data_IF_450054999779
#
_entry.id   IF_450054999779
#
_cell.length_a   1.000
_cell.length_b   1.000
_cell.length_c   1.000
_cell.angle_alpha   90.00
_cell.angle_beta   90.00
_cell.angle_gamma   90.00
#
_symmetry.space_group_name_H-M   'P 1'
#
loop_
_entity.id
_entity.type
_entity.pdbx_description
1 polymer ?
#
# COMPACT_ATOMS: atom_id res chain seq x y z
N UNK A 1 -6.97 4.94 -36.64
CA UNK A 1 -5.71 4.52 -35.40
C UNK A 1 -4.50 4.87 -35.51
N UNK A 2 -3.64 4.72 -37.22
CA UNK A 2 -2.49 5.43 -37.42
C UNK A 2 -2.91 7.12 -37.60
N UNK A 3 -3.46 7.18 -38.52
CA UNK A 3 -4.40 8.85 -38.67
C UNK A 3 -4.66 9.53 -37.86
N UNK A 4 -4.76 8.87 -36.86
CA UNK A 4 -5.52 9.39 -35.35
C UNK A 4 -4.79 9.71 -34.67
N UNK A 5 -3.48 9.16 -34.38
CA UNK A 5 -1.97 8.80 -33.72
C UNK A 5 -1.17 10.19 -34.05
N UNK A 6 -0.99 10.49 -35.48
CA UNK A 6 -0.48 10.97 -36.32
C UNK A 6 -1.25 12.89 -36.13
N UNK A 7 -2.18 13.00 -35.81
CA UNK A 7 -2.91 14.23 -35.69
C UNK A 7 -2.80 14.33 -34.30
N UNK A 8 -2.45 13.34 -33.43
CA UNK A 8 -2.30 14.13 -31.78
C UNK A 8 -0.99 14.19 -31.84
N UNK A 9 0.17 13.24 -32.54
CA UNK A 9 1.35 14.09 -32.25
C UNK A 9 1.63 15.39 -32.85
N UNK A 10 1.36 15.88 -34.03
CA UNK A 10 1.32 16.87 -34.21
C UNK A 10 0.93 18.05 -33.20
N UNK A 11 -0.05 17.95 -32.64
CA UNK A 11 -0.89 18.49 -31.92
C UNK A 11 0.41 18.83 -30.56
N UNK A 12 0.42 17.53 -29.92
CA UNK A 12 2.19 17.21 -28.90
C UNK A 12 2.99 18.19 -29.39
N UNK A 13 3.58 18.34 -30.91
CA UNK A 13 4.51 19.15 -31.21
C UNK A 13 4.26 20.40 -31.32
N UNK A 14 2.92 21.21 -31.40
CA UNK A 14 2.55 22.45 -31.50
C UNK A 14 2.47 22.65 -30.36
N UNK A 15 2.52 21.91 -28.98
CA UNK A 15 2.24 22.39 -27.79
C UNK A 15 3.67 22.60 -27.07
N UNK A 16 4.64 21.74 -27.56
CA UNK A 16 5.99 22.22 -27.31
C UNK A 16 6.56 22.94 -27.89
N UNK A 17 6.24 23.95 -28.86
CA UNK A 17 6.57 24.91 -29.89
C UNK A 17 7.48 24.74 -30.71
N UNK A 18 7.66 23.31 -31.00
CA UNK A 18 8.44 22.63 -32.31
C UNK A 18 7.77 22.69 -33.79
N UNK A 19 6.61 22.95 -33.32
CA UNK A 19 5.65 23.28 -34.58
C UNK A 19 5.32 24.70 -34.72
N UNK A 20 5.12 25.65 -35.56
CA UNK A 20 4.26 26.78 -36.05
C UNK A 20 2.55 26.19 -36.26
N UNK A 21 2.76 24.96 -37.10
CA UNK A 21 1.20 24.46 -37.48
C UNK A 21 0.67 23.45 -36.65
N UNK A 22 -0.85 23.43 -36.05
CA UNK A 22 -1.69 22.63 -35.70
C UNK A 22 -2.16 21.38 -35.94
N UNK A 23 -2.08 20.84 -37.29
CA UNK A 23 -2.84 19.64 -37.73
C UNK A 23 -1.95 19.57 -39.40
N UNK A 24 -1.33 18.39 -39.88
CA UNK A 24 -1.67 18.22 -41.06
C UNK A 24 -1.77 18.73 -42.41
N UNK A 25 -3.29 19.53 -42.04
CA UNK A 25 -4.12 19.55 -43.08
C UNK A 25 -4.16 20.98 -43.29
N UNK A 26 -3.47 22.01 -42.36
CA UNK A 26 -3.39 23.25 -42.14
C UNK A 26 -2.13 23.66 -42.64
N UNK A 27 -1.00 22.84 -42.12
CA UNK A 27 0.49 22.90 -42.71
C UNK A 27 0.41 22.61 -44.23
N UNK A 28 -0.48 21.58 -44.99
CA UNK A 28 -0.57 21.85 -46.11
C UNK A 28 -1.02 23.13 -47.25
N UNK A 29 -2.49 23.15 -46.28
CA UNK A 29 -2.93 24.53 -46.81
C UNK A 29 -2.08 25.91 -46.45
N UNK A 30 -0.93 25.90 -45.30
CA UNK A 30 0.08 26.98 -45.04
C UNK A 30 -0.74 27.53 -44.30
N UNK A 31 -1.84 27.36 -44.06
CA UNK A 31 -2.23 28.38 -42.78
C UNK A 31 -2.19 28.54 -41.39
N UNK A 32 -2.14 29.51 -40.91
CA UNK A 32 -1.29 29.98 -39.45
C UNK A 32 -2.66 30.00 -38.38
N UNK A 33 -2.86 29.98 -37.87
CA UNK A 33 -3.55 29.77 -36.73
C UNK A 33 -3.02 31.04 -35.54
N UNK A 34 -3.76 32.14 -35.81
CA UNK A 34 -3.44 33.70 -34.88
C UNK A 34 -4.58 33.52 -34.05
N UNK A 35 -4.20 33.71 -33.25
CA UNK A 35 -5.22 34.10 -31.50
C UNK A 35 -6.18 35.76 -32.22
N UNK A 36 -7.28 35.70 -32.41
CA UNK A 36 -8.09 36.66 -32.82
C UNK A 36 -7.97 37.82 -31.12
N UNK A 37 -7.10 38.52 -31.75
CA UNK A 37 -7.01 39.83 -30.48
C UNK A 37 -8.45 40.56 -30.10
N UNK A 38 -9.57 39.55 -29.26
CA UNK A 38 -10.14 40.61 -28.94
C UNK A 38 -9.51 41.37 -27.87
N UNK A 39 -10.28 42.86 -27.99
CA UNK A 39 -9.92 43.81 -27.36
C UNK A 39 -10.30 43.25 -25.67
N UNK A 40 -9.29 43.39 -24.95
CA UNK A 40 -8.96 43.19 -23.43
C UNK A 40 -10.06 43.85 -22.65
N UNK A 41 -11.41 42.72 -21.57
CA UNK A 41 -11.97 43.50 -20.76
C UNK A 41 -11.06 43.66 -19.25
N UNK A 42 -10.67 44.85 -18.81
CA UNK A 42 -10.29 44.84 -18.02
C UNK A 42 -10.66 44.37 -16.35
N UNK A 43 -10.20 43.20 -16.27
CA UNK A 43 -10.56 42.56 -14.68
C UNK A 43 -10.07 43.03 -13.67
N UNK A 44 -10.37 43.67 -12.97
CA UNK A 44 -9.87 43.55 -11.87
C UNK A 44 -8.83 42.70 -10.47
N UNK A 45 -7.53 42.92 -10.42
CA UNK A 45 -7.07 41.93 -9.73
C UNK A 45 -7.76 41.38 -8.57
N UNK A 46 -8.33 40.48 -8.51
CA UNK A 46 -9.16 39.59 -7.33
C UNK A 46 -7.96 38.21 -7.30
N UNK A 47 -7.12 38.29 -6.10
CA UNK A 47 -6.83 37.29 -5.17
C UNK A 47 -6.21 35.86 -5.94
N UNK A 48 -4.75 35.63 -5.42
CA UNK A 48 -4.30 34.40 -6.07
C UNK A 48 -4.77 32.86 -5.34
N UNK A 49 -6.02 32.89 -4.57
CA UNK A 49 -6.43 31.72 -3.89
C UNK A 49 -7.43 31.17 -4.38
N UNK A 50 -8.16 31.82 -5.67
CA UNK A 50 -8.78 31.03 -6.78
C UNK A 50 -8.84 29.33 -7.03
N UNK A 51 -7.26 29.53 -8.07
CA UNK A 51 -6.86 28.48 -7.78
C UNK A 51 -6.64 27.42 -7.30
N UNK A 52 -6.16 27.64 -6.18
CA UNK A 52 -5.61 26.40 -4.72
C UNK A 52 -7.45 25.87 -4.38
N UNK A 53 -8.13 26.69 -4.20
CA UNK A 53 -9.34 26.16 -4.29
C UNK A 53 -10.09 25.60 -5.13
N UNK A 54 -9.38 25.63 -6.68
CA UNK A 54 -9.90 24.59 -7.63
C UNK A 54 -9.32 23.70 -7.27
N UNK A 55 -8.00 23.44 -7.30
CA UNK A 55 -7.08 22.66 -7.17
C UNK A 55 -7.33 21.15 -5.66
N UNK A 56 -7.50 21.77 -4.74
CA UNK A 56 -7.89 20.86 -3.54
C UNK A 56 -10.02 20.24 -4.05
N UNK A 57 -10.17 20.90 -4.59
CA UNK A 57 -11.81 20.55 -4.75
C UNK A 57 -11.34 19.40 -5.83
N UNK A 58 -10.84 19.66 -6.60
CA UNK A 58 -10.39 18.04 -7.59
C UNK A 58 -10.02 17.02 -7.08
N UNK A 59 -8.60 17.46 -6.03
CA UNK A 59 -8.48 16.11 -5.02
C UNK A 59 -9.13 15.72 -4.02
N UNK A 60 -10.15 16.19 -3.95
CA UNK A 60 -11.12 15.64 -2.36
C UNK A 60 -11.97 14.57 -3.28
N UNK A 61 -12.22 15.69 -4.67
CA UNK A 61 -13.31 14.40 -5.66
C UNK A 61 -12.37 12.93 -5.90
N UNK A 62 -11.55 13.42 -6.15
CA UNK A 62 -10.33 12.02 -6.94
C UNK A 62 -9.82 11.55 -5.60
N UNK A 63 -10.11 11.64 -4.42
CA UNK A 63 -9.52 11.03 -3.06
C UNK A 63 -10.19 10.55 -2.34
N UNK A 64 -11.50 10.42 -2.38
CA UNK A 64 -12.29 9.42 -2.76
C UNK A 64 -11.83 7.59 -2.55
N UNK A 65 -11.43 7.81 -4.32
CA UNK A 65 -10.74 6.08 -4.70
C UNK A 65 -9.67 6.36 -3.61
N UNK A 66 -8.72 6.89 -3.42
CA UNK A 66 -7.63 6.36 -2.41
C UNK A 66 -8.30 6.02 -0.69
N UNK A 67 -9.57 6.56 -0.08
CA UNK A 67 -9.78 5.97 0.75
C UNK A 67 -10.48 4.60 0.56
N UNK A 68 -11.34 4.43 0.03
CA UNK A 68 -11.46 3.44 -0.77
C UNK A 68 -10.09 2.21 -0.84
N UNK A 69 -9.08 2.62 -1.38
CA UNK A 69 -8.02 1.67 -1.55
C UNK A 69 -7.35 1.41 -0.21
N UNK A 70 -7.42 2.17 0.78
CA UNK A 70 -6.87 2.37 2.16
C UNK A 70 -7.90 1.43 3.38
N UNK A 71 -9.02 1.47 2.57
CA UNK A 71 -9.76 0.38 3.21
C UNK A 71 -10.23 -0.98 2.67
N UNK A 72 -9.77 -0.62 1.24
CA UNK A 72 -9.86 -2.48 0.34
C UNK A 72 -8.40 -3.25 1.41
N UNK A 73 -6.95 -1.98 1.31
CA UNK A 73 -6.04 -2.57 2.07
C UNK A 73 -6.07 -3.03 3.48
N UNK A 74 -6.82 -2.04 4.13
CA UNK A 74 -7.05 -2.21 5.86
C UNK A 74 -7.51 -3.33 6.09
N UNK A 75 -8.45 -4.14 5.29
CA UNK A 75 -9.45 -5.12 5.49
C UNK A 75 -9.13 -6.50 4.43
N UNK A 76 -7.91 -6.25 3.79
CA UNK A 76 -7.11 -7.32 3.09
C UNK A 76 -6.08 -7.87 4.38
N UNK A 77 -5.59 -6.96 5.31
CA UNK A 77 -4.51 -7.20 6.14
C UNK A 77 -5.21 -7.58 7.50
N UNK A 78 -5.88 -6.40 7.70
CA UNK A 78 -7.14 -6.75 9.06
C UNK A 78 -7.84 -7.87 9.17
N UNK A 79 -8.39 -8.79 8.17
CA UNK A 79 -9.53 -9.61 8.25
C UNK A 79 -8.73 -10.81 9.12
N UNK A 80 -7.52 -10.82 9.29
CA UNK A 80 -7.08 -12.15 10.21
C UNK A 80 -6.96 -12.11 11.16
N UNK A 81 -6.60 -10.34 12.02
CA UNK A 81 -6.35 -10.14 13.47
C UNK A 81 -7.89 -9.83 14.09
N UNK A 82 -8.96 -9.69 13.10
CA UNK A 82 -10.11 -9.14 13.65
C UNK A 82 -11.02 -10.11 14.13
N UNK A 83 -10.58 -11.30 14.00
CA UNK A 83 -11.06 -12.75 14.69
C UNK A 83 -11.21 -12.69 16.33
N UNK A 84 -10.24 -11.83 16.54
CA UNK A 84 -9.52 -12.15 17.67
C UNK A 84 -9.58 -10.33 18.85
N UNK A 85 -10.09 -9.89 18.05
CA UNK A 85 -10.73 -8.58 19.18
C UNK A 85 -11.99 -8.26 19.59
N UNK A 86 -12.28 -9.46 19.65
CA UNK A 86 -13.58 -9.55 21.03
C UNK A 86 -13.16 -9.79 22.29
N UNK A 87 -12.01 -9.50 22.41
CA UNK A 87 -11.69 -9.74 24.15
C UNK A 87 -10.72 -8.93 24.31
N UNK A 88 -11.14 -7.76 24.66
CA UNK A 88 -10.35 -6.73 25.26
C UNK A 88 -11.50 -5.56 26.11
N UNK A 89 -11.83 -5.95 27.45
CA UNK A 89 -11.74 -5.18 28.71
C UNK A 89 -11.52 -6.46 29.62
N UNK A 90 -9.91 -6.86 29.19
CA UNK A 90 -9.54 -7.63 30.56
C UNK A 90 -8.08 -6.89 30.15
N UNK A 91 -7.73 -6.25 31.92
CA UNK A 91 -6.60 -5.54 32.12
C UNK A 91 -5.35 -6.47 31.88
N UNK A 92 -4.32 -5.82 31.16
CA UNK A 92 -3.62 -6.11 30.51
C UNK A 92 -2.77 -7.09 31.80
N UNK A 93 -2.54 -8.38 32.23
CA UNK A 93 -1.77 -8.76 33.46
C UNK A 93 -0.23 -8.02 32.87
N UNK A 94 -0.04 -8.28 33.87
CA UNK A 94 1.55 -7.56 33.98
C UNK A 94 2.71 -9.20 33.92
N UNK A 95 2.44 -9.46 32.89
CA UNK A 95 3.12 -10.89 32.95
C UNK A 95 4.93 -10.13 32.78
N UNK A 96 5.34 -10.63 34.10
CA UNK A 96 6.76 -10.52 34.55
C UNK A 96 7.56 -11.44 33.54
N UNK A 97 8.01 -10.46 32.56
CA UNK A 97 9.37 -10.44 31.20
C UNK A 97 10.38 -10.89 32.15
N UNK A 98 10.49 -12.10 32.00
CA UNK A 98 11.55 -13.06 32.25
C UNK A 98 12.19 -12.94 30.83
N UNK A 99 12.78 -11.90 30.06
CA UNK A 99 13.56 -11.72 29.26
C UNK A 99 14.97 -13.30 30.21
N UNK A 100 14.50 -14.19 28.95
CA UNK A 100 16.11 -15.16 29.07
C UNK A 100 16.91 -14.83 28.44
N UNK A 101 17.82 -13.48 28.80
CA UNK A 101 19.00 -13.19 28.12
C UNK A 101 19.47 -14.62 26.90
N UNK A 102 18.72 -15.31 26.17
CA UNK A 102 19.55 -16.20 25.38
C UNK A 102 21.10 -16.00 24.87
N UNK A 103 21.65 -15.52 25.79
CA UNK A 103 23.50 -15.58 25.25
C UNK A 103 23.30 -16.44 24.66
N UNK A 104 24.43 -17.09 23.07
CA UNK A 104 24.59 -18.07 22.51
C UNK A 104 23.22 -18.92 22.07
N UNK A 105 23.32 -19.03 21.30
CA UNK A 105 22.85 -20.35 20.04
C UNK A 105 21.09 -20.16 20.12
N UNK A 106 20.02 -19.69 18.94
CA UNK A 106 19.08 -19.49 18.89
C UNK A 106 18.41 -21.41 18.71
N UNK A 107 18.56 -21.74 19.99
CA UNK A 107 17.99 -23.16 20.46
C UNK A 107 15.97 -23.11 20.39
N UNK A 108 15.74 -24.28 20.00
CA UNK A 108 14.58 -24.64 19.73
C UNK A 108 14.00 -24.52 21.28
N UNK A 109 13.02 -23.95 21.66
CA UNK A 109 12.62 -24.28 23.14
C UNK A 109 12.09 -25.58 23.72
N UNK A 110 11.64 -26.27 22.54
CA UNK A 110 10.37 -27.41 22.40
C UNK A 110 11.56 -28.80 22.41
N UNK A 111 12.51 -28.74 21.48
CA UNK A 111 13.85 -29.88 21.54
C UNK A 111 14.71 -29.65 21.87
N UNK A 112 15.28 -27.98 22.40
CA UNK A 112 16.51 -27.43 23.02
C UNK A 112 17.92 -28.05 22.22
N UNK A 113 17.39 -28.00 20.58
CA UNK A 113 18.70 -28.35 19.89
C UNK A 113 18.44 -27.44 18.69
N UNK A 114 19.92 -26.91 17.88
CA UNK A 114 19.58 -25.97 17.10
C UNK A 114 18.31 -26.34 15.93
N UNK A 115 17.43 -25.20 15.58
CA UNK A 115 16.51 -25.26 14.64
C UNK A 115 17.05 -26.03 13.31
N UNK A 116 16.60 -27.03 13.21
CA UNK A 116 16.43 -27.31 11.45
C UNK A 116 15.10 -26.83 11.15
N UNK A 117 15.18 -25.86 9.96
CA UNK A 117 14.30 -25.21 9.52
C UNK A 117 14.02 -24.05 10.31
N UNK A 118 14.38 -22.96 10.90
CA UNK A 118 13.68 -22.12 11.51
C UNK A 118 12.05 -21.70 11.16
N UNK A 119 10.97 -21.76 12.24
CA UNK A 119 10.03 -21.78 11.62
C UNK A 119 9.45 -21.11 13.04
N UNK A 120 8.66 -19.26 12.32
CA UNK A 120 7.87 -18.79 13.57
C UNK A 120 6.63 -18.38 13.65
N UNK A 121 5.50 -18.37 14.77
CA UNK A 121 4.13 -18.35 14.85
C UNK A 121 3.73 -16.97 14.60
N UNK A 122 2.60 -16.70 13.90
CA UNK A 122 2.11 -15.45 13.70
C UNK A 122 1.39 -14.96 14.77
N UNK A 123 2.20 -14.12 15.49
CA UNK A 123 1.75 -13.47 17.13
C UNK A 123 2.46 -14.06 17.78
N UNK A 124 3.47 -15.10 17.94
CA UNK A 124 4.27 -14.99 19.04
C UNK A 124 6.07 -14.33 18.57
N UNK A 125 6.84 -14.05 19.88
CA UNK A 125 7.91 -13.84 19.64
C UNK A 125 8.85 -14.96 20.07
N UNK A 126 8.55 -16.33 19.28
CA UNK A 126 9.65 -17.38 19.27
C UNK A 126 9.94 -18.23 18.28
N UNK A 127 11.06 -18.79 17.93
CA UNK A 127 11.26 -19.66 16.91
C UNK A 127 11.33 -21.21 17.35
N UNK A 128 10.82 -21.75 16.45
CA UNK A 128 10.91 -23.09 16.69
C UNK A 128 11.41 -23.92 15.56
N UNK A 129 11.87 -25.52 15.71
CA UNK A 129 11.90 -26.10 14.78
C UNK A 129 10.53 -26.24 14.04
N UNK A 130 10.39 -26.45 12.44
CA UNK A 130 9.39 -26.69 11.78
C UNK A 130 8.58 -28.31 12.25
N UNK A 131 9.41 -29.00 12.28
CA UNK A 131 9.12 -30.59 12.86
C UNK A 131 8.17 -30.08 14.04
N UNK A 132 8.96 -29.95 15.27
CA UNK A 132 8.36 -29.84 16.59
C UNK A 132 6.83 -28.66 16.91
N UNK A 133 7.34 -27.41 16.22
CA UNK A 133 6.03 -26.84 16.23
C UNK A 133 4.67 -27.85 15.69
N UNK A 134 4.85 -28.22 14.06
CA UNK A 134 3.89 -28.47 13.22
C UNK A 134 3.32 -29.80 13.96
N UNK A 135 4.05 -30.52 14.75
CA UNK A 135 3.33 -31.66 15.51
C UNK A 135 2.99 -31.52 16.97
N UNK A 136 3.20 -30.67 17.48
CA UNK A 136 2.91 -30.03 18.71
C UNK A 136 1.51 -29.23 18.43
N UNK A 137 0.93 -28.14 17.39
CA UNK A 137 0.03 -27.63 16.90
C UNK A 137 -1.24 -28.44 16.44
N UNK A 138 -0.68 -29.56 15.55
CA UNK A 138 -1.52 -30.95 15.24
C UNK A 138 -1.79 -31.57 16.45
N UNK A 139 -1.14 -31.84 17.62
CA UNK A 139 -2.05 -32.66 18.79
C UNK A 139 -3.00 -31.32 19.28
N UNK A 140 -2.81 -30.43 19.74
CA UNK A 140 -2.92 -29.38 21.04
C UNK A 140 -3.58 -28.38 20.12
N UNK A 141 -3.71 -28.10 19.02
CA UNK A 141 -3.71 -26.77 18.62
C UNK A 141 -4.10 -25.15 19.04
N UNK A 142 -2.51 -25.05 19.79
CA UNK A 142 -2.01 -23.93 20.45
C UNK A 142 -1.07 -23.87 20.38
N UNK A 143 -0.42 -22.55 20.84
CA UNK A 143 1.16 -22.06 21.05
C UNK A 143 1.49 -22.59 22.41
N UNK A 144 2.89 -23.07 22.36
CA UNK A 144 3.24 -23.69 23.68
C UNK A 144 3.39 -22.62 24.87
N UNK A 145 4.28 -21.58 24.26
CA UNK A 145 4.44 -20.23 25.08
C UNK A 145 3.66 -19.20 25.57
N UNK A 146 2.52 -18.75 23.96
CA UNK A 146 1.53 -18.11 24.30
C UNK A 146 0.29 -18.56 25.18
N UNK A 147 0.03 -20.17 24.71
CA UNK A 147 -1.49 -21.29 24.86
C UNK A 147 -1.94 -20.62 23.83
N UNK A 148 -2.15 -19.55 23.41
CA UNK A 148 -3.22 -19.43 22.09
C UNK A 148 -3.58 -19.95 21.20
N UNK A 149 -4.84 -20.05 20.82
CA UNK A 149 -5.49 -21.03 19.53
C UNK A 149 -4.62 -20.54 18.79
N UNK A 150 -4.25 -22.00 18.19
CA UNK A 150 -3.17 -21.73 16.36
C UNK A 150 -3.72 -22.67 15.31
N UNK A 151 -3.92 -22.60 14.18
CA UNK A 151 -3.79 -23.86 13.35
C UNK A 151 -2.48 -23.93 12.08
N UNK A 152 -2.80 -24.24 12.03
CA UNK A 152 -0.88 -24.93 10.62
C UNK A 152 -1.00 -23.51 9.60
N UNK A 153 -1.68 -22.66 9.47
CA UNK A 153 -1.60 -21.65 8.18
C UNK A 153 -1.11 -20.50 9.07
N UNK A 154 -0.75 -20.70 10.54
CA UNK A 154 0.09 -19.50 11.02
C UNK A 154 1.03 -19.78 11.48
N UNK A 155 2.07 -20.77 10.82
CA UNK A 155 2.96 -21.03 10.79
C UNK A 155 3.70 -20.39 9.40
N UNK A 156 4.94 -19.93 10.02
CA UNK A 156 5.83 -19.02 8.64
C UNK A 156 7.12 -19.86 8.98
N UNK A 157 7.70 -20.39 7.79
CA UNK A 157 9.10 -20.86 7.55
C UNK A 157 10.16 -19.59 7.40
N UNK A 158 11.00 -19.76 7.83
CA UNK A 158 11.92 -18.69 7.57
C UNK A 158 13.33 -18.95 7.09
N UNK A 159 13.46 -18.80 6.08
CA UNK A 159 14.80 -19.21 5.15
C UNK A 159 15.92 -17.96 5.21
#
# INVERSE_FOLDING_TARGET
ILIDGLSWLYRLSYAFGLTKYYSPTLHLANVKLTYAKDPSPTIPSFSNNSRFLSIISQIISNGLFLIQLVDWWSKSYGSKQNSVNNVTNLLLPITNRKRSRIDGKHQCPICRHPCNIPTVILGSSYVYCYACINEYVKRYHRCPTSNRPITNEHLIKVY
#
